data_IF_515863911446
#
_entry.id   IF_515863911446
#
_cell.length_a   1.000
_cell.length_b   1.000
_cell.length_c   1.000
_cell.angle_alpha   90.00
_cell.angle_beta   90.00
_cell.angle_gamma   90.00
#
_symmetry.space_group_name_H-M   'P 1'
#
loop_
_entity.id
_entity.type
_entity.pdbx_description
1 polymer ?
#
# COMPACT_ATOMS: atom_id res chain seq x y z
N UNK A 1 15.97 -11.87 13.62
CA UNK A 1 16.58 -10.77 14.05
C UNK A 1 17.11 -9.94 13.83
N UNK A 2 17.64 -8.62 14.52
CA UNK A 2 19.47 -8.06 13.86
C UNK A 2 20.61 -8.78 14.02
N UNK A 3 20.70 -9.47 14.94
CA UNK A 3 22.12 -10.15 15.16
C UNK A 3 22.18 -11.44 14.48
N UNK A 4 20.99 -11.98 13.36
CA UNK A 4 21.08 -13.05 12.51
C UNK A 4 20.75 -14.15 13.15
N UNK A 5 20.10 -13.69 14.90
CA UNK A 5 19.88 -15.31 15.30
C UNK A 5 17.94 -15.27 14.97
N UNK A 6 17.26 -16.64 14.98
CA UNK A 6 15.95 -17.00 14.56
C UNK A 6 15.71 -16.93 16.23
N UNK A 7 14.04 -16.52 15.81
CA UNK A 7 13.49 -15.97 17.38
C UNK A 7 11.66 -16.80 17.46
N UNK A 8 10.86 -18.02 17.69
CA UNK A 8 9.88 -17.77 17.70
C UNK A 8 8.98 -16.11 17.58
N UNK A 9 8.04 -15.74 17.33
CA UNK A 9 7.58 -14.34 17.50
C UNK A 9 6.69 -14.16 18.25
N UNK A 10 6.40 -15.75 19.25
CA UNK A 10 5.53 -15.41 20.44
C UNK A 10 6.84 -14.91 21.50
N UNK A 11 8.31 -15.08 21.40
CA UNK A 11 9.36 -14.99 22.19
C UNK A 11 9.71 -13.50 21.87
N UNK A 12 9.73 -12.77 21.02
CA UNK A 12 9.83 -11.36 20.61
C UNK A 12 9.31 -10.43 21.51
N UNK A 13 9.79 -9.71 21.54
CA UNK A 13 9.56 -8.68 22.75
C UNK A 13 10.32 -6.73 22.35
N UNK A 14 8.86 -6.28 22.42
CA UNK A 14 9.34 -4.71 22.36
C UNK A 14 10.70 -4.51 22.94
N UNK A 15 11.18 -3.18 22.36
CA UNK A 15 12.64 -3.10 22.22
C UNK A 15 13.90 -4.14 21.53
N UNK A 16 13.41 -5.92 21.14
CA UNK A 16 14.16 -6.37 20.21
C UNK A 16 14.63 -5.35 19.06
N UNK A 17 15.71 -5.68 18.18
CA UNK A 17 15.84 -5.99 16.93
C UNK A 17 15.70 -6.56 15.84
N UNK A 18 14.98 -6.45 15.10
CA UNK A 18 14.55 -6.59 13.81
C UNK A 18 15.15 -7.02 12.65
N UNK A 19 15.58 -7.46 11.51
CA UNK A 19 15.63 -7.41 10.20
C UNK A 19 14.40 -7.25 9.45
N UNK A 20 14.44 -5.68 9.02
CA UNK A 20 13.17 -5.81 7.49
C UNK A 20 13.84 -5.29 6.82
N UNK A 21 13.26 -4.79 5.42
CA UNK A 21 13.42 -3.82 4.22
C UNK A 21 12.17 -3.26 3.62
N UNK A 22 12.41 -2.66 3.20
CA UNK A 22 11.76 -1.80 2.20
C UNK A 22 11.27 -2.55 1.08
N UNK A 23 9.79 -2.19 0.87
CA UNK A 23 9.37 -3.44 -0.14
C UNK A 23 9.96 -3.13 -1.93
N UNK A 24 10.27 -4.06 -1.88
CA UNK A 24 11.08 -3.50 -3.65
C UNK A 24 12.65 -3.35 -3.67
N UNK A 25 13.32 -3.21 -2.44
CA UNK A 25 14.63 -2.88 -2.00
C UNK A 25 14.90 -3.53 -1.92
N UNK A 26 16.78 -4.05 -2.03
CA UNK A 26 17.43 -5.10 -1.63
C UNK A 26 18.06 -4.71 -0.81
N UNK A 27 18.09 -3.66 0.00
CA UNK A 27 19.10 -3.42 0.93
C UNK A 27 17.90 -3.91 2.52
N UNK A 28 18.51 -4.51 3.23
CA UNK A 28 18.24 -4.74 5.29
C UNK A 28 18.22 -3.40 5.75
N UNK A 29 17.46 -3.00 6.34
CA UNK A 29 17.64 -2.58 7.54
C UNK A 29 17.22 -3.45 9.15
N UNK A 30 17.96 -2.29 10.19
CA UNK A 30 17.62 -2.70 11.19
C UNK A 30 16.55 -2.03 11.87
N UNK A 31 15.43 -2.14 12.43
CA UNK A 31 14.77 -1.59 13.41
C UNK A 31 14.31 -2.61 14.30
N UNK A 32 13.78 -1.05 15.60
CA UNK A 32 13.03 -1.96 16.89
C UNK A 32 12.00 -2.55 16.72
N UNK A 33 11.52 -3.28 17.53
CA UNK A 33 10.43 -3.88 18.06
C UNK A 33 9.41 -2.59 19.24
N UNK A 34 8.55 -1.53 18.86
CA UNK A 34 8.00 -1.38 19.76
C UNK A 34 6.76 -1.91 20.05
N UNK A 35 6.45 -2.82 19.52
CA UNK A 35 4.80 -3.56 20.09
C UNK A 35 4.58 -5.00 19.60
N UNK A 36 4.22 -5.42 20.33
CA UNK A 36 4.24 -7.17 20.05
C UNK A 36 2.77 -6.99 20.59
N UNK A 37 1.82 -7.45 19.20
CA UNK A 37 0.11 -7.50 19.11
C UNK A 37 0.31 -9.08 19.27
N UNK A 38 -1.00 -9.05 20.19
CA UNK A 38 -1.21 -10.56 20.62
C UNK A 38 -2.48 -10.53 20.28
N UNK A 39 -3.02 -11.78 19.55
CA UNK A 39 -4.88 -11.99 18.93
C UNK A 39 -4.90 -13.06 18.86
N UNK A 40 -6.45 -13.44 20.03
CA UNK A 40 -6.96 -14.52 20.21
C UNK A 40 -8.16 -14.48 19.48
N UNK A 41 -8.87 -14.22 18.29
CA UNK A 41 -10.15 -14.01 18.14
C UNK A 41 -10.08 -13.90 16.73
N UNK A 42 -9.01 -14.01 15.75
CA UNK A 42 -8.93 -14.31 14.19
C UNK A 42 -9.11 -16.12 14.39
N UNK A 43 -10.10 -16.45 13.23
CA UNK A 43 -10.83 -17.54 13.07
C UNK A 43 -10.77 -17.98 11.44
N UNK A 44 -10.23 -17.16 10.40
CA UNK A 44 -9.59 -17.63 8.94
C UNK A 44 -8.15 -17.42 8.78
N UNK A 45 -7.48 -18.37 8.45
CA UNK A 45 -6.57 -18.42 8.33
C UNK A 45 -5.98 -19.02 6.95
N UNK A 46 -4.37 -19.31 6.66
CA UNK A 46 -3.89 -19.73 5.48
C UNK A 46 -2.76 -20.13 6.00
N UNK A 47 -2.38 -21.21 5.14
CA UNK A 47 -1.12 -21.90 5.31
C UNK A 47 -1.03 -21.31 3.70
N UNK A 48 0.38 -20.63 3.52
CA UNK A 48 1.19 -20.12 2.37
C UNK A 48 2.62 -21.11 2.74
N UNK A 49 2.64 -22.17 1.41
CA UNK A 49 3.94 -22.97 1.02
C UNK A 49 4.52 -22.35 0.46
N UNK A 50 5.89 -21.97 0.58
CA UNK A 50 6.93 -21.28 -0.01
C UNK A 50 8.35 -22.75 -0.36
N UNK A 51 8.23 -22.57 -2.03
CA UNK A 51 10.00 -23.11 -2.03
C UNK A 51 10.89 -22.49 -1.49
N UNK A 52 11.64 -23.74 -0.83
CA UNK A 52 12.85 -23.33 -0.30
C UNK A 52 14.16 -24.52 -0.66
N UNK A 53 15.71 -24.35 -0.37
CA UNK A 53 16.56 -25.09 -0.63
C UNK A 53 16.20 -26.21 -0.34
N UNK A 54 15.75 -26.42 1.05
CA UNK A 54 15.09 -27.64 2.14
C UNK A 54 13.76 -28.31 1.71
N UNK A 55 13.16 -27.57 0.84
CA UNK A 55 12.25 -28.11 0.25
C UNK A 55 11.34 -27.53 0.72
N UNK A 56 9.68 -27.74 0.46
CA UNK A 56 8.62 -26.81 0.70
C UNK A 56 8.66 -26.60 2.18
N UNK A 57 8.42 -25.16 2.43
CA UNK A 57 8.11 -25.13 3.90
C UNK A 57 7.02 -24.35 4.31
N UNK A 58 6.18 -24.48 4.90
CA UNK A 58 5.15 -23.84 5.78
C UNK A 58 5.14 -22.45 6.16
N UNK A 59 4.06 -21.33 5.85
CA UNK A 59 3.65 -20.33 6.80
C UNK A 59 2.84 -20.26 7.43
N UNK A 60 2.38 -20.28 8.62
CA UNK A 60 0.93 -20.57 9.43
C UNK A 60 0.44 -19.17 9.04
N UNK A 61 -0.45 -18.28 8.67
CA UNK A 61 -0.93 -16.78 9.07
C UNK A 61 -2.52 -16.33 8.91
N UNK A 62 -2.91 -15.61 9.47
CA UNK A 62 -4.36 -14.82 9.26
C UNK A 62 -4.80 -14.48 7.76
N UNK A 63 -5.72 -14.96 7.07
CA UNK A 63 -6.30 -14.96 5.98
C UNK A 63 -5.56 -13.50 5.68
N UNK A 64 -6.04 -12.48 6.14
CA UNK A 64 -5.40 -10.84 5.96
C UNK A 64 -4.28 -10.06 6.00
N UNK A 65 -3.15 -11.08 6.74
CA UNK A 65 -1.83 -10.84 6.83
C UNK A 65 -1.15 -10.51 5.47
N UNK A 66 -0.67 -9.64 5.06
CA UNK A 66 -0.01 -9.30 3.84
C UNK A 66 1.43 -9.89 3.51
N UNK A 67 1.52 -10.02 2.50
CA UNK A 67 3.07 -10.49 2.18
C UNK A 67 2.85 -9.68 0.71
N UNK A 68 4.62 -9.09 0.49
CA UNK A 68 5.20 -8.32 -0.02
C UNK A 68 5.10 -9.45 -1.23
N UNK A 69 4.50 -9.16 -2.70
CA UNK A 69 4.70 -9.83 -3.61
C UNK A 69 5.77 -8.79 -4.66
N UNK A 70 6.63 -9.57 -5.17
CA UNK A 70 7.79 -8.63 -6.04
C UNK A 70 7.46 -8.14 -7.06
N UNK A 71 6.83 -9.07 -7.94
CA UNK A 71 6.66 -8.91 -9.25
C UNK A 71 5.63 -7.93 -9.65
N UNK A 72 4.68 -7.74 -8.77
CA UNK A 72 3.31 -6.90 -8.84
C UNK A 72 3.74 -5.72 -8.26
N UNK A 73 5.03 -5.83 -7.38
CA UNK A 73 5.61 -4.14 -6.57
C UNK A 73 4.35 -4.28 -5.53
N UNK A 74 3.23 -5.10 -4.93
CA UNK A 74 2.41 -4.86 -3.96
C UNK A 74 2.09 -5.64 -2.79
N UNK A 75 1.81 -5.65 -1.95
CA UNK A 75 0.86 -6.07 -0.90
C UNK A 75 -0.15 -6.46 -0.65
N UNK A 76 -0.03 -8.34 -0.94
CA UNK A 76 -0.94 -9.18 -1.10
C UNK A 76 -1.62 -9.72 0.26
N UNK A 77 -2.89 -9.93 0.39
CA UNK A 77 -3.10 -10.79 1.81
C UNK A 77 -3.01 -12.14 1.20
N UNK A 78 -2.92 -12.96 2.27
CA UNK A 78 -2.48 -14.21 2.71
C UNK A 78 -3.65 -14.90 1.66
N UNK A 79 -4.95 -14.47 1.68
CA UNK A 79 -6.13 -15.42 1.30
C UNK A 79 -5.87 -14.98 -0.54
N UNK A 80 -5.38 -14.34 -0.89
CA UNK A 80 -5.50 -13.49 -1.85
C UNK A 80 -4.42 -14.46 -2.99
N UNK A 81 -3.25 -14.63 -2.25
CA UNK A 81 -2.16 -15.35 -2.76
C UNK A 81 -2.66 -16.51 -3.80
N UNK A 82 -1.49 -16.96 -4.69
CA UNK A 82 -1.95 -17.63 -5.59
C UNK A 82 -0.97 -18.33 -5.95
N UNK A 83 -0.87 -20.00 -6.14
CA UNK A 83 0.17 -20.85 -6.54
C UNK A 83 1.20 -20.17 -7.82
N UNK A 84 2.60 -19.51 -7.98
CA UNK A 84 3.61 -19.23 -8.96
C UNK A 84 3.89 -17.62 -8.78
N UNK A 85 2.83 -17.42 -7.95
CA UNK A 85 3.46 -15.78 -7.11
C UNK A 85 4.82 -16.03 -6.67
N UNK A 86 5.68 -14.70 -6.72
CA UNK A 86 6.42 -14.80 -5.75
C UNK A 86 6.83 -13.56 -4.57
N UNK A 87 7.22 -13.73 -3.36
CA UNK A 87 7.38 -13.22 -2.65
C UNK A 87 8.79 -12.42 -2.49
N UNK A 88 9.30 -11.45 -2.04
CA UNK A 88 10.26 -10.89 -1.35
C UNK A 88 11.31 -11.57 -0.13
N UNK A 89 12.08 -11.89 -0.47
CA UNK A 89 12.73 -12.53 0.60
C UNK A 89 13.88 -11.57 1.28
N UNK A 90 15.03 -11.33 1.97
CA UNK A 90 15.66 -10.90 2.75
C UNK A 90 16.85 -10.14 1.57
N UNK A 91 16.77 -10.94 0.45
CA UNK A 91 17.88 -10.22 -0.90
C UNK A 91 17.11 -9.28 -1.34
N UNK A 92 16.23 -9.31 -1.40
CA UNK A 92 15.75 -8.35 -2.07
C UNK A 92 14.76 -9.22 -3.34
N UNK A 93 15.20 -10.78 -3.39
CA UNK A 93 14.74 -11.65 -4.72
C UNK A 93 14.01 -12.39 -4.39
N UNK A 94 13.41 -13.33 -5.44
CA UNK A 94 11.98 -13.88 -5.33
C UNK A 94 12.12 -15.61 -4.49
N UNK A 95 10.91 -15.53 -3.68
CA UNK A 95 10.91 -16.74 -3.08
C UNK A 95 9.39 -16.81 -3.56
N UNK A 96 9.48 -18.24 -4.38
CA UNK A 96 7.89 -18.61 -4.94
C UNK A 96 6.84 -19.51 -4.00
N UNK A 97 6.17 -19.06 -4.63
CA UNK A 97 4.60 -19.77 -3.73
C UNK A 97 4.74 -21.24 -4.46
N UNK A 98 4.47 -21.96 -3.88
CA UNK A 98 4.11 -23.77 -4.04
C UNK A 98 2.38 -23.74 -4.08
N UNK A 99 1.81 -23.56 -3.11
CA UNK A 99 0.37 -23.59 -2.80
C UNK A 99 0.08 -22.48 -1.56
N UNK A 100 -1.19 -22.32 -1.07
CA UNK A 100 -2.20 -21.77 -0.74
C UNK A 100 -3.06 -22.35 -0.11
N UNK A 101 -3.51 -22.67 1.08
CA UNK A 101 -4.54 -23.35 1.31
C UNK A 101 -5.55 -22.91 2.53
N UNK A 102 -6.37 -22.25 2.49
CA UNK A 102 -7.20 -21.35 3.46
C UNK A 102 -7.82 -22.68 4.11
N UNK A 103 -8.37 -22.20 5.57
CA UNK A 103 -8.85 -22.83 6.73
C UNK A 103 -9.57 -22.03 7.67
N UNK A 104 -9.96 -22.79 8.71
CA UNK A 104 -10.61 -21.74 10.01
C UNK A 104 -10.32 -22.71 11.22
N UNK A 105 -9.93 -21.97 12.35
CA UNK A 105 -9.38 -22.48 13.66
C UNK A 105 -9.63 -21.45 14.72
N UNK A 106 -9.52 -22.07 15.82
CA UNK A 106 -8.83 -20.75 17.18
C UNK A 106 -7.51 -21.00 17.51
N UNK A 107 -6.61 -19.59 17.16
CA UNK A 107 -5.04 -19.88 17.63
C UNK A 107 -4.97 -18.48 17.99
N UNK A 108 -3.68 -18.64 18.82
CA UNK A 108 -3.45 -17.15 19.12
C UNK A 108 -2.25 -16.63 17.77
N UNK A 109 -2.39 -15.77 17.46
CA UNK A 109 -1.41 -14.79 16.39
C UNK A 109 -0.80 -13.96 17.31
N UNK A 110 0.63 -13.74 16.51
CA UNK A 110 1.48 -12.90 17.00
C UNK A 110 1.93 -11.69 15.90
N UNK A 111 1.52 -10.66 15.85
CA UNK A 111 2.39 -9.11 15.04
C UNK A 111 2.75 -8.43 15.58
N UNK A 112 3.87 -8.04 15.00
CA UNK A 112 4.76 -6.97 15.54
C UNK A 112 4.41 -5.65 15.01
N UNK A 113 4.72 -4.32 15.77
CA UNK A 113 4.85 -2.95 15.51
C UNK A 113 6.51 -2.92 15.88
N UNK A 114 6.78 -2.20 14.18
CA UNK A 114 8.61 -1.92 14.12
C UNK A 114 8.15 -0.74 13.37
N UNK A 115 9.94 -0.08 14.69
CA UNK A 115 9.63 1.42 14.43
C UNK A 115 10.21 1.64 12.56
N UNK A 116 9.99 2.90 12.23
CA UNK A 116 10.47 3.56 10.59
C UNK A 116 9.28 2.52 9.65
N UNK A 117 9.78 1.26 9.24
CA UNK A 117 9.27 0.50 8.53
C UNK A 117 8.43 -0.47 8.65
N UNK A 118 7.07 -0.31 8.11
CA UNK A 118 6.43 -1.27 8.67
C UNK A 118 6.13 -2.55 7.85
N UNK A 119 7.34 -3.03 8.02
CA UNK A 119 7.67 -4.31 7.68
C UNK A 119 8.70 -5.33 8.50
N UNK A 120 8.35 -6.69 8.30
CA UNK A 120 9.94 -7.52 8.96
C UNK A 120 9.80 -8.89 8.55
N UNK A 121 10.96 -9.69 8.55
CA UNK A 121 11.02 -10.77 8.03
C UNK A 121 10.28 -12.15 8.90
N UNK A 122 9.52 -12.83 8.27
CA UNK A 122 9.35 -14.02 9.36
C UNK A 122 10.19 -15.07 7.81
N UNK A 123 10.36 -16.62 8.97
CA UNK A 123 10.83 -17.37 7.99
C UNK A 123 10.10 -19.13 7.59
N UNK A 124 10.05 -19.20 5.81
CA UNK A 124 9.58 -20.26 5.55
C UNK A 124 10.67 -21.25 6.12
N UNK A 125 10.97 -22.00 6.91
CA UNK A 125 12.70 -22.76 7.53
C UNK A 125 13.53 -21.85 7.48
N UNK A 126 14.19 -21.73 6.83
CA UNK A 126 15.44 -20.73 6.31
C UNK A 126 15.32 -19.81 5.24
N UNK A 127 14.02 -19.72 4.63
CA UNK A 127 13.96 -19.01 3.85
C UNK A 127 13.16 -17.51 4.41
N UNK A 128 13.27 -16.31 4.68
CA UNK A 128 13.05 -15.59 5.05
C UNK A 128 12.09 -14.82 3.86
N UNK A 129 10.87 -14.24 3.91
CA UNK A 129 9.93 -13.46 3.43
C UNK A 129 9.44 -12.18 4.01
N UNK A 130 9.51 -11.27 3.44
CA UNK A 130 9.10 -9.80 3.55
C UNK A 130 7.24 -9.94 4.16
N UNK A 131 7.07 -9.05 5.05
CA UNK A 131 5.53 -9.58 5.88
C UNK A 131 5.12 -7.83 6.61
N UNK A 132 3.79 -7.71 6.52
CA UNK A 132 3.61 -6.20 6.96
C UNK A 132 3.25 -6.46 8.52
N UNK A 133 3.51 -5.22 9.07
CA UNK A 133 3.75 -4.71 10.22
C UNK A 133 2.18 -4.29 10.89
N UNK A 134 1.14 -4.81 11.59
CA UNK A 134 -0.09 -3.84 11.88
C UNK A 134 0.06 -3.20 13.12
N UNK A 135 -0.67 -2.32 13.40
CA UNK A 135 -0.93 -1.73 14.61
C UNK A 135 -2.44 -0.97 14.58
N UNK A 136 -3.16 -0.57 15.60
CA UNK A 136 -3.94 0.36 16.02
C UNK A 136 -3.45 2.09 15.65
N UNK A 137 -3.67 1.62 13.79
CA UNK A 137 -3.42 3.25 13.52
C UNK A 137 -2.59 2.94 12.30
N UNK A 138 -2.26 1.72 12.25
CA UNK A 138 -1.25 1.40 11.03
C UNK A 138 -2.31 1.60 9.40
N UNK A 139 -1.44 2.20 8.68
CA UNK A 139 -2.38 2.52 7.29
C UNK A 139 -3.01 1.34 6.80
N UNK A 140 -2.44 -0.11 6.94
CA UNK A 140 -3.04 -1.28 6.76
C UNK A 140 -4.26 -1.65 7.42
N UNK A 141 -4.49 -0.99 9.04
CA UNK A 141 -5.49 -1.74 9.15
C UNK A 141 -6.77 -0.75 9.05
N UNK A 142 -6.51 0.79 8.78
CA UNK A 142 -6.95 1.68 7.85
C UNK A 142 -7.68 1.61 6.37
N UNK A 143 -6.71 0.52 5.83
CA UNK A 143 -7.00 0.42 4.53
C UNK A 143 -7.85 -0.99 4.37
N UNK A 144 -7.79 -1.90 5.43
CA UNK A 144 -9.14 -2.81 5.40
C UNK A 144 -10.29 -2.72 6.00
N UNK A 145 -10.37 -1.15 6.96
CA UNK A 145 -11.58 -0.93 7.44
C UNK A 145 -12.22 0.40 6.05
N UNK A 146 -11.77 0.53 4.95
CA UNK A 146 -12.48 1.38 4.12
C UNK A 146 -13.01 0.55 3.27
N UNK A 147 -14.02 1.15 2.68
CA UNK A 147 -15.11 0.40 1.60
C UNK A 147 -13.85 0.56 -0.13
N UNK A 148 -13.79 -0.17 -0.32
CA UNK A 148 -12.93 -0.53 -1.79
C UNK A 148 -14.37 -0.55 -2.89
N UNK A 149 -13.45 -0.36 -3.91
CA UNK A 149 -14.33 -0.66 -5.46
C UNK A 149 -13.33 -0.52 -6.79
N UNK A 150 -13.65 -1.28 -7.75
CA UNK A 150 -13.20 -1.42 -8.82
C UNK A 150 -12.82 0.19 -9.27
N UNK A 151 -11.59 0.12 -9.94
CA UNK A 151 -11.25 1.25 -10.99
C UNK A 151 -11.91 1.85 -11.87
N UNK A 152 -12.28 2.96 -11.96
CA UNK A 152 -13.08 3.58 -12.67
C UNK A 152 -12.52 4.42 -13.80
N UNK A 153 -13.56 4.41 -14.91
CA UNK A 153 -12.80 5.22 -16.06
C UNK A 153 -12.98 3.94 -17.43
N UNK A 154 -12.32 4.46 -18.46
CA UNK A 154 -12.18 3.32 -19.56
C UNK A 154 -11.47 3.70 -20.25
N UNK A 155 -10.42 2.41 -21.25
CA UNK A 155 -9.81 2.74 -22.14
C UNK A 155 -8.33 3.33 -21.46
N UNK A 156 -7.40 3.84 -22.40
CA UNK A 156 -6.24 4.46 -21.53
C UNK A 156 -6.11 4.83 -20.24
N UNK A 157 -7.13 6.04 -19.97
CA UNK A 157 -7.60 6.12 -18.68
C UNK A 157 -7.38 4.99 -17.23
N UNK A 158 -8.19 4.41 -17.15
CA UNK A 158 -8.23 3.13 -16.69
C UNK A 158 -6.87 2.14 -16.74
N UNK A 159 -6.44 1.91 -17.93
CA UNK A 159 -4.96 1.32 -18.06
C UNK A 159 -4.22 1.89 -17.61
N UNK A 160 -3.87 3.46 -17.59
CA UNK A 160 -3.07 3.74 -16.77
C UNK A 160 -3.47 3.86 -15.28
N UNK A 161 -4.46 4.15 -14.83
CA UNK A 161 -5.01 4.09 -13.56
C UNK A 161 -4.20 2.76 -12.71
N UNK A 162 -4.89 1.17 -13.11
CA UNK A 162 -3.99 0.07 -12.77
C UNK A 162 -2.98 -0.42 -12.88
N UNK A 163 -2.16 0.42 -14.02
CA UNK A 163 -0.90 0.14 -14.07
C UNK A 163 0.36 0.77 -13.07
N UNK A 164 -0.61 2.35 -12.43
CA UNK A 164 0.01 3.17 -11.56
C UNK A 164 0.19 2.65 -10.02
N UNK A 165 -1.32 2.45 -9.84
CA UNK A 165 -2.00 2.24 -8.46
C UNK A 165 -2.54 0.96 -7.90
N UNK A 166 -2.67 0.37 -8.83
CA UNK A 166 -3.54 -0.74 -9.23
C UNK A 166 -4.81 -1.34 -9.33
N UNK A 167 -5.38 -2.42 -8.86
CA UNK A 167 -7.05 -2.32 -9.15
C UNK A 167 -8.02 -2.35 -8.44
N UNK A 168 -7.66 -1.51 -7.19
CA UNK A 168 -9.11 -1.13 -5.74
C UNK A 168 -8.81 -0.03 -5.75
N UNK A 169 -9.84 0.33 -5.70
CA UNK A 169 -9.88 2.15 -5.35
C UNK A 169 -10.62 2.03 -3.75
N UNK A 170 -10.12 2.97 -3.11
CA UNK A 170 -10.17 3.47 -1.59
C UNK A 170 -11.28 4.00 -1.23
N UNK A 171 -12.39 4.01 -0.72
CA UNK A 171 -13.18 4.98 -0.02
C UNK A 171 -12.88 5.80 1.23
N UNK A 172 -12.07 6.66 1.45
CA UNK A 172 -11.53 7.26 2.63
C UNK A 172 -12.81 8.58 3.22
N UNK A 173 -12.57 8.56 4.12
CA UNK A 173 -13.54 9.56 5.17
C UNK A 173 -12.91 10.29 6.14
N UNK A 174 -12.97 12.05 6.06
CA UNK A 174 -12.62 12.64 7.55
C UNK A 174 -12.97 13.82 6.82
N UNK A 175 -12.93 14.51 8.36
CA UNK A 175 -13.65 16.04 8.26
C UNK A 175 -14.51 16.61 7.64
N UNK A 176 -15.62 15.81 7.93
CA UNK A 176 -16.72 15.34 7.47
C UNK A 176 -17.28 15.46 6.22
N UNK A 177 -15.91 14.87 5.12
CA UNK A 177 -16.46 14.64 3.93
C UNK A 177 -15.44 13.20 3.41
N UNK A 178 -15.81 12.38 2.43
CA UNK A 178 -15.13 11.81 1.58
C UNK A 178 -14.42 11.96 0.08
N UNK A 179 -13.75 10.82 -0.40
CA UNK A 179 -13.09 11.10 -1.53
C UNK A 179 -12.81 9.55 -1.35
N UNK A 180 -13.37 8.85 -3.26
CA UNK A 180 -12.82 7.73 -3.46
C UNK A 180 -11.48 7.80 -4.02
N UNK A 181 -10.20 7.29 -3.51
CA UNK A 181 -8.85 7.53 -4.08
C UNK A 181 -8.87 6.21 -4.70
N UNK A 182 -7.77 6.70 -6.47
CA UNK A 182 -7.51 5.38 -6.64
C UNK A 182 -6.59 4.34 -6.86
N UNK A 183 -6.29 4.81 -5.28
CA UNK A 183 -5.10 3.63 -4.58
C UNK A 183 -4.81 4.36 -3.26
N UNK A 184 -3.85 3.26 -2.68
CA UNK A 184 -3.23 4.21 -1.15
C UNK A 184 -2.43 3.20 -0.97
N UNK A 185 -0.77 3.94 -1.02
CA UNK A 185 -0.07 3.73 -0.75
C UNK A 185 0.38 3.24 1.13
N UNK A 186 0.17 2.07 1.58
CA UNK A 186 0.03 1.33 3.04
C UNK A 186 1.57 1.81 3.65
N UNK A 187 2.61 2.26 2.31
CA UNK A 187 3.93 2.37 3.59
C UNK A 187 4.12 3.65 3.88
N UNK A 188 3.65 4.51 3.49
CA UNK A 188 3.56 6.04 3.15
C UNK A 188 2.59 6.79 3.68
N UNK A 189 1.34 5.90 4.00
CA UNK A 189 -0.01 6.36 4.32
C UNK A 189 -0.50 7.73 3.45
N UNK A 190 -0.50 7.31 1.91
CA UNK A 190 -0.49 8.64 0.64
C UNK A 190 -1.72 8.05 0.40
N UNK A 191 -2.84 8.36 0.17
CA UNK A 191 -3.76 8.06 -1.07
C UNK A 191 -3.22 8.76 -2.60
N UNK A 192 -2.91 7.79 -3.52
CA UNK A 192 -3.31 7.74 -4.70
C UNK A 192 -4.57 7.99 -5.55
N UNK A 193 -3.94 8.93 -6.73
CA UNK A 193 -4.76 9.54 -7.61
C UNK A 193 -3.83 9.61 -9.04
N UNK A 194 -4.75 9.00 -10.00
CA UNK A 194 -3.90 8.43 -11.28
C UNK A 194 -4.05 9.13 -12.29
N UNK A 195 -3.87 10.58 -12.58
CA UNK A 195 -4.14 11.17 -13.86
C UNK A 195 -3.69 11.19 -15.03
N UNK A 196 -4.22 10.51 -15.84
CA UNK A 196 -3.90 10.16 -17.75
C UNK A 196 -4.32 11.29 -18.34
N UNK A 197 -3.15 11.89 -19.30
CA UNK A 197 -3.59 13.20 -19.97
C UNK A 197 -3.14 12.53 -21.76
N UNK A 198 -4.15 12.13 -22.65
CA UNK A 198 -4.05 11.66 -23.61
C UNK A 198 -3.67 11.92 -24.79
N UNK A 199 -4.03 13.63 -24.88
CA UNK A 199 -3.73 14.71 -25.97
C UNK A 199 -3.38 15.34 -24.75
N UNK A 200 -1.93 16.39 -24.60
CA UNK A 200 -1.39 17.30 -24.08
C UNK A 200 -2.10 18.92 -24.44
N UNK A 201 -2.35 18.94 -26.03
CA UNK A 201 -2.49 20.43 -26.30
C UNK A 201 -4.25 20.34 -25.94
N UNK A 202 -4.73 19.51 -25.75
CA UNK A 202 -5.78 19.46 -25.32
C UNK A 202 -6.38 19.38 -24.07
N UNK A 203 -6.18 19.15 -23.33
CA UNK A 203 -5.87 18.82 -21.52
C UNK A 203 -6.39 19.90 -21.01
N UNK A 204 -7.33 19.24 -19.92
CA UNK A 204 -7.72 20.93 -19.06
C UNK A 204 -6.52 20.72 -17.70
N UNK A 205 -5.87 20.15 -17.84
CA UNK A 205 -4.63 19.59 -16.98
C UNK A 205 -3.27 20.40 -16.95
N UNK A 206 -3.19 20.71 -18.44
CA UNK A 206 -2.04 21.24 -18.90
C UNK A 206 -2.01 22.50 -19.47
N UNK A 207 -1.64 23.83 -18.77
CA UNK A 207 -1.96 25.21 -19.02
C UNK A 207 -1.39 26.04 -20.39
N UNK A 208 -2.14 26.27 -21.32
CA UNK A 208 -2.13 27.29 -22.47
C UNK A 208 -2.43 25.80 -23.74
N UNK A 209 -3.35 25.01 -23.42
CA UNK A 209 -3.92 24.09 -23.77
C UNK A 209 -5.12 24.84 -24.42
N UNK A 210 -5.79 24.04 -25.78
CA UNK A 210 -6.92 24.51 -26.51
C UNK A 210 -8.36 24.22 -26.36
N UNK A 211 -8.26 24.67 -24.68
CA UNK A 211 -9.42 24.15 -23.98
C UNK A 211 -10.46 25.31 -23.98
N UNK A 212 -11.73 25.44 -24.50
CA UNK A 212 -12.57 26.45 -24.25
C UNK A 212 -12.40 26.82 -22.86
N UNK A 213 -12.96 28.12 -22.50
CA UNK A 213 -12.48 28.72 -21.36
C UNK A 213 -13.58 28.22 -20.25
N UNK A 214 -14.78 28.00 -20.75
CA UNK A 214 -15.70 27.63 -19.89
C UNK A 214 -15.80 26.33 -19.64
N UNK A 215 -15.01 25.61 -20.11
CA UNK A 215 -14.77 24.44 -20.04
C UNK A 215 -13.33 24.20 -18.62
N UNK A 216 -12.68 25.28 -19.36
CA UNK A 216 -11.66 25.04 -18.05
C UNK A 216 -11.62 25.14 -16.74
N UNK A 217 -12.76 26.09 -16.73
CA UNK A 217 -13.62 26.98 -15.28
C UNK A 217 -14.51 25.79 -14.54
N UNK A 218 -15.02 25.35 -15.38
CA UNK A 218 -15.79 24.36 -14.55
C UNK A 218 -14.98 23.03 -14.18
N UNK A 219 -13.95 22.85 -14.87
CA UNK A 219 -12.68 21.54 -14.61
C UNK A 219 -11.79 21.68 -13.26
N UNK A 220 -11.56 23.41 -13.09
CA UNK A 220 -10.65 23.95 -12.29
C UNK A 220 -11.95 23.91 -10.66
N UNK A 221 -13.04 24.01 -11.32
CA UNK A 221 -13.86 24.45 -9.59
C UNK A 221 -14.08 22.82 -9.71
N UNK A 222 -14.82 21.95 -10.21
CA UNK A 222 -14.77 20.12 -9.96
C UNK A 222 -13.05 19.77 -9.23
N UNK A 223 -12.27 20.25 -9.72
CA UNK A 223 -10.72 19.86 -9.02
C UNK A 223 -10.82 20.80 -7.98
N UNK A 224 -11.03 21.60 -8.12
CA UNK A 224 -10.90 22.71 -6.48
C UNK A 224 -11.64 21.58 -5.06
N UNK A 225 -13.21 21.29 -5.49
CA UNK A 225 -13.89 20.82 -5.27
C UNK A 225 -13.20 19.66 -4.29
N UNK A 226 -12.63 18.51 -5.36
CA UNK A 226 -11.94 17.09 -5.10
C UNK A 226 -11.00 17.28 -4.17
N UNK A 227 -9.88 18.15 -4.59
CA UNK A 227 -8.60 18.47 -3.99
C UNK A 227 -8.99 19.54 -2.25
N UNK A 228 -10.26 19.77 -2.21
CA UNK A 228 -10.64 20.21 -0.85
C UNK A 228 -10.88 19.28 0.09
N UNK A 229 -11.63 18.54 -0.94
CA UNK A 229 -12.05 17.05 0.02
C UNK A 229 -11.25 16.10 0.75
N UNK A 230 -9.73 16.19 -0.55
CA UNK A 230 -8.82 15.28 0.16
C UNK A 230 -8.02 16.01 1.16
N UNK A 231 -8.03 17.24 0.79
CA UNK A 231 -6.86 17.85 2.40
C UNK A 231 -8.31 18.02 3.64
N UNK A 232 -9.61 17.75 3.34
CA UNK A 232 -10.19 17.76 4.49
C UNK A 232 -10.06 16.16 5.00
N UNK A 233 -9.87 15.22 3.99
CA UNK A 233 -9.80 13.75 4.50
C UNK A 233 -8.67 13.80 5.41
N UNK A 234 -7.78 14.05 4.73
CA UNK A 234 -6.06 13.69 4.99
C UNK A 234 -5.48 14.53 6.30
N UNK A 235 -6.06 15.75 6.28
CA UNK A 235 -6.25 16.51 7.57
C UNK A 235 -6.88 16.40 8.88
N UNK A 236 -7.41 15.49 8.71
CA UNK A 236 -8.41 14.99 10.03
C UNK A 236 -7.37 14.64 11.27
N UNK A 237 -7.26 14.64 12.15
CA UNK A 237 -6.13 13.98 13.20
C UNK A 237 -6.87 12.75 13.35
N UNK A 238 -8.00 12.19 13.22
CA UNK A 238 -8.41 10.61 13.62
C UNK A 238 -8.28 10.09 12.49
N UNK A 239 -7.28 10.38 11.06
CA UNK A 239 -7.19 9.74 9.45
C UNK A 239 -5.47 9.28 10.17
N UNK A 240 -5.06 8.43 10.04
CA UNK A 240 -3.40 8.21 9.82
C UNK A 240 -2.55 8.16 8.25
N UNK A 241 -3.79 9.00 7.55
CA UNK A 241 -2.93 9.04 6.05
C UNK A 241 -2.11 10.58 6.20
N UNK A 242 -0.92 10.04 5.61
CA UNK A 242 -0.11 11.26 5.32
C UNK A 242 0.09 12.89 4.60
N UNK A 243 -0.75 12.11 3.33
CA UNK A 243 -0.41 12.57 1.74
C UNK A 243 -1.51 12.25 0.98
N UNK A 244 -1.13 12.74 -0.05
CA UNK A 244 -2.28 12.73 -1.32
C UNK A 244 -1.05 12.62 -2.55
N UNK A 245 -0.56 11.53 -3.14
CA UNK A 245 0.14 11.20 -4.48
C UNK A 245 -0.39 11.44 -5.65
N UNK A 246 -0.39 12.25 -6.32
CA UNK A 246 -1.01 12.43 -7.42
C UNK A 246 0.56 12.45 -8.47
N UNK A 247 -0.26 10.83 -9.88
CA UNK A 247 0.21 10.29 -10.62
C UNK A 247 -0.14 10.87 -12.02
N UNK A 248 1.08 10.94 -12.85
CA UNK A 248 0.53 11.71 -14.16
C UNK A 248 1.84 11.55 -15.31
N UNK A 249 1.17 11.17 -16.25
CA UNK A 249 2.22 10.81 -16.93
C UNK A 249 2.68 11.73 -18.24
N UNK A 250 1.85 13.20 -17.92
CA UNK A 250 2.61 14.48 -18.76
C UNK A 250 2.89 15.63 -17.78
N UNK A 251 3.99 15.50 -18.17
CA UNK A 251 4.92 16.82 -17.33
C UNK A 251 4.31 18.55 -17.37
N UNK A 252 3.42 18.50 -18.08
CA UNK A 252 2.75 20.27 -18.34
C UNK A 252 1.36 19.93 -17.53
N UNK A 253 1.31 18.65 -16.90
CA UNK A 253 0.23 18.40 -15.96
C UNK A 253 0.61 18.70 -14.40
N UNK A 254 2.21 18.52 -14.13
CA UNK A 254 2.43 18.81 -12.97
C UNK A 254 2.47 19.82 -12.11
N UNK A 255 2.16 20.68 -12.70
CA UNK A 255 2.40 22.15 -12.37
C UNK A 255 1.17 22.25 -12.22
N UNK A 256 -0.35 21.90 -12.65
CA UNK A 256 -1.13 22.20 -12.64
C UNK A 256 -1.69 21.15 -11.09
N UNK A 257 -1.66 20.29 -11.08
CA UNK A 257 -2.00 19.84 -9.86
C UNK A 257 -0.92 19.80 -8.76
N UNK A 258 0.12 20.49 -8.46
CA UNK A 258 1.01 20.59 -7.68
C UNK A 258 0.09 22.59 -7.28
N UNK A 259 -0.26 23.09 -7.91
CA UNK A 259 -1.19 24.16 -7.39
C UNK A 259 -2.01 24.17 -7.02
N UNK A 260 -3.14 23.12 -7.57
CA UNK A 260 -4.20 22.69 -6.36
C UNK A 260 -4.09 22.09 -5.34
N UNK A 261 -2.92 21.24 -5.35
CA UNK A 261 -2.64 20.64 -3.21
C UNK A 261 -1.97 21.79 -2.87
N UNK A 262 -1.21 22.73 -3.43
CA UNK A 262 -1.09 24.25 -2.69
C UNK A 262 -1.95 24.70 -2.31
N UNK A 263 -3.00 25.35 -2.91
CA UNK A 263 -4.29 26.36 -2.70
C UNK A 263 -5.15 25.31 -1.76
N UNK A 264 -5.28 24.27 -1.69
CA UNK A 264 -6.17 23.65 -0.40
C UNK A 264 -5.43 22.90 0.74
N UNK A 265 -4.36 23.28 0.64
CA UNK A 265 -3.74 22.53 1.32
C UNK A 265 -3.52 20.92 1.77
N UNK A 266 -3.38 20.20 0.55
CA UNK A 266 -3.02 18.79 0.64
C UNK A 266 -1.77 18.41 0.90
N UNK A 267 -1.17 17.96 2.11
CA UNK A 267 -0.03 17.17 1.86
C UNK A 267 0.04 16.37 0.93
N UNK A 268 1.37 16.28 0.47
CA UNK A 268 2.04 15.01 -0.64
C UNK A 268 2.62 15.56 -1.79
N UNK A 269 2.41 15.04 -2.66
CA UNK A 269 3.66 14.88 -3.84
C UNK A 269 2.51 14.80 -5.35
N UNK A 270 3.59 15.45 -6.20
CA UNK A 270 2.85 14.78 -7.61
C UNK A 270 4.23 14.68 -8.26
N UNK A 271 3.69 13.29 -8.98
CA UNK A 271 5.27 12.29 -9.97
C UNK A 271 4.37 12.14 -11.23
N UNK A 272 5.62 12.80 -12.09
CA UNK A 272 5.72 12.13 -13.10
C UNK A 272 6.14 10.80 -13.80
N UNK A 273 5.31 9.99 -14.08
CA UNK A 273 5.23 8.72 -14.28
C UNK A 273 4.79 8.39 -15.93
N UNK A 274 5.31 8.30 -16.89
CA UNK A 274 4.82 7.90 -18.47
C UNK A 274 4.47 6.64 -18.69
#
# INVERSE_FOLDING_TARGET
MANGTVKPISEVKAGDQVLTAEPGKKEKEKHKVKEVIVTKTDRDYVDVVVKTDAGPKTIETTKHHQFYEIVRNSWTQAGDLKPGQELQDDKGEPARILDVTAYTAERTTYDLSVEGLHTYHVLAGDTPVLVHNTNTGCPTSYALSLKTGAPKGSGANQAYQIKQVGSTEYHATGGGTQVWADGLDINTSELLDAKYVGNPGRSPFVPGGKVPGFIQAKIDAKMGDEFSRYAAVINDPGNPLTGLRVITNESGAVRYFRGLMQQHGVPGSVVLNP
#
